data_IF_260421303704
#
_entry.id   IF_260421303704
#
_cell.length_a   1.000
_cell.length_b   1.000
_cell.length_c   1.000
_cell.angle_alpha   90.00
_cell.angle_beta   90.00
_cell.angle_gamma   90.00
#
_symmetry.space_group_name_H-M   'P 1'
#
loop_
_entity.id
_entity.type
_entity.pdbx_description
1 polymer ?
#
# COMPACT_ATOMS: atom_id res chain seq x y z
N UNK A 1 3.81 -5.07 13.02
CA UNK A 1 3.47 -4.21 12.06
C UNK A 1 3.00 -2.39 12.97
N UNK A 2 2.49 -2.98 13.87
CA UNK A 2 2.20 -1.42 14.66
C UNK A 2 3.62 -0.63 15.36
N UNK A 3 4.56 -1.63 15.71
CA UNK A 3 5.77 -0.45 16.09
C UNK A 3 6.37 0.16 15.42
N UNK A 4 6.07 -0.50 13.90
CA UNK A 4 6.86 -0.18 12.87
C UNK A 4 6.63 1.51 12.21
N UNK A 5 5.08 1.24 12.27
CA UNK A 5 4.59 3.13 12.09
C UNK A 5 4.76 4.07 12.91
N UNK A 6 4.25 3.34 14.55
CA UNK A 6 4.95 4.18 15.64
C UNK A 6 6.04 4.73 15.86
N UNK A 7 7.01 3.99 15.27
CA UNK A 7 8.82 4.21 14.99
C UNK A 7 8.56 5.17 13.82
N UNK A 8 7.76 4.91 12.75
CA UNK A 8 7.61 5.72 11.67
C UNK A 8 7.17 7.33 12.09
N UNK A 9 6.00 7.54 12.22
CA UNK A 9 4.88 8.38 12.60
C UNK A 9 5.77 9.47 14.06
N UNK A 10 6.72 8.78 14.69
CA UNK A 10 7.45 8.86 15.73
C UNK A 10 8.26 10.36 14.95
N UNK A 11 9.35 9.42 14.10
CA UNK A 11 10.52 9.73 13.40
C UNK A 11 9.83 11.50 12.46
N UNK A 12 8.48 11.25 11.76
CA UNK A 12 8.87 12.12 10.52
C UNK A 12 7.48 12.86 11.17
N UNK A 13 6.71 12.55 12.38
CA UNK A 13 5.92 14.13 12.95
C UNK A 13 5.89 14.12 14.71
N UNK A 14 7.29 13.25 15.39
CA UNK A 14 7.03 13.56 16.33
C UNK A 14 6.26 13.50 17.40
N UNK A 15 5.27 12.62 16.43
CA UNK A 15 4.17 11.79 17.13
C UNK A 15 3.86 10.35 17.03
N UNK A 16 4.10 9.47 18.13
CA UNK A 16 3.75 8.30 17.21
C UNK A 16 2.44 7.56 16.95
N UNK A 17 1.92 8.24 17.38
CA UNK A 17 0.43 8.35 16.85
C UNK A 17 -0.55 8.95 15.92
N UNK A 18 0.25 9.33 14.70
CA UNK A 18 0.38 9.94 13.60
C UNK A 18 -0.01 8.83 12.64
N UNK A 19 -0.95 7.79 12.85
CA UNK A 19 -0.96 6.87 11.67
C UNK A 19 -2.67 6.17 12.37
N UNK A 20 -2.97 5.84 11.93
CA UNK A 20 -4.47 4.85 12.08
C UNK A 20 -4.10 3.34 12.03
N UNK A 21 -4.24 2.55 13.17
CA UNK A 21 -4.37 1.09 13.62
C UNK A 21 -5.28 0.41 13.69
N UNK A 22 -5.77 -0.41 12.71
CA UNK A 22 -6.80 -1.48 12.89
C UNK A 22 -6.82 -2.49 12.47
N UNK A 23 -7.17 -3.84 13.21
CA UNK A 23 -7.25 -5.17 13.27
C UNK A 23 -8.29 -5.49 12.28
N UNK A 24 -8.21 -6.50 11.53
CA UNK A 24 -9.51 -7.61 11.02
C UNK A 24 -9.28 -9.36 11.17
N UNK A 25 -10.07 -9.91 11.10
CA UNK A 25 -9.90 -11.31 10.85
C UNK A 25 -11.14 -12.13 9.80
N UNK A 26 -11.66 -10.90 9.17
CA UNK A 26 -12.46 -11.44 8.76
C UNK A 26 -13.01 -10.21 7.51
N UNK A 27 -13.79 -10.84 6.36
CA UNK A 27 -14.16 -10.00 5.31
C UNK A 27 -15.08 -8.69 5.62
N UNK A 28 -15.63 -9.07 6.98
CA UNK A 28 -17.00 -8.24 7.50
C UNK A 28 -16.12 -6.88 7.97
N UNK A 29 -15.35 -7.46 9.08
CA UNK A 29 -14.65 -6.62 9.89
C UNK A 29 -13.58 -5.68 8.70
N UNK A 30 -13.05 -6.52 7.76
CA UNK A 30 -12.48 -5.44 6.81
C UNK A 30 -13.00 -4.19 5.91
N UNK A 31 -13.94 -4.64 5.89
CA UNK A 31 -15.24 -4.05 5.30
C UNK A 31 -15.59 -2.66 6.22
N UNK A 32 -15.61 -3.07 7.20
CA UNK A 32 -16.20 -1.75 8.64
C UNK A 32 -14.68 -1.09 8.63
N UNK A 33 -13.94 -1.27 8.58
CA UNK A 33 -12.16 -0.48 8.65
C UNK A 33 -12.25 0.10 7.36
N UNK A 34 -12.72 -0.37 6.03
CA UNK A 34 -12.12 0.09 5.04
C UNK A 34 -13.42 1.55 4.53
N UNK A 35 -14.36 1.07 5.59
CA UNK A 35 -15.73 1.83 5.55
C UNK A 35 -15.12 3.49 5.85
N UNK A 36 -14.49 3.26 7.06
CA UNK A 36 -14.52 4.28 7.96
C UNK A 36 -13.23 4.99 7.32
N UNK A 37 -11.73 4.09 7.50
CA UNK A 37 -10.60 4.69 6.41
C UNK A 37 -11.06 5.30 5.22
N UNK A 38 -11.80 5.32 4.64
CA UNK A 38 -11.83 5.74 2.86
C UNK A 38 -13.01 7.18 2.77
N UNK A 39 -13.28 7.21 4.29
CA UNK A 39 -14.13 8.28 4.25
C UNK A 39 -13.34 9.07 5.65
N UNK A 40 -12.17 9.14 5.84
CA UNK A 40 -11.19 10.04 6.25
C UNK A 40 -10.65 10.53 5.54
N UNK A 41 -10.45 12.15 5.32
CA UNK A 41 -10.14 12.78 4.55
C UNK A 41 -8.42 12.78 4.97
N UNK A 42 -7.99 12.32 6.14
CA UNK A 42 -6.31 12.16 6.01
C UNK A 42 -6.01 10.99 5.76
N UNK A 43 -6.70 9.96 5.00
CA UNK A 43 -6.41 8.55 4.84
C UNK A 43 -5.81 8.41 3.59
N UNK A 44 -4.71 8.53 2.70
CA UNK A 44 -4.46 8.86 1.42
C UNK A 44 -4.18 6.97 1.40
N UNK A 45 -3.33 6.47 2.27
CA UNK A 45 -2.47 5.28 1.75
C UNK A 45 -3.13 4.06 3.02
N UNK A 46 -3.29 3.11 2.26
CA UNK A 46 -3.56 2.02 3.20
C UNK A 46 -2.54 0.88 3.17
N UNK A 47 -2.07 0.32 4.33
CA UNK A 47 -0.63 -0.80 4.34
C UNK A 47 -1.83 -1.73 4.70
N UNK A 48 -2.00 -2.63 4.14
CA UNK A 48 -2.56 -4.54 4.55
C UNK A 48 -1.39 -5.23 4.97
N UNK A 49 -1.57 -5.59 6.37
CA UNK A 49 -0.01 -6.79 6.43
C UNK A 49 -1.64 -7.94 6.90
N UNK A 50 -1.07 -9.00 6.32
CA UNK A 50 -1.49 -10.35 6.54
C UNK A 50 -0.85 -11.32 5.58
N UNK A 51 -1.10 -12.60 6.19
CA UNK A 51 -0.54 -13.70 5.03
C UNK A 51 -1.62 -13.78 4.17
N UNK A 52 -0.67 -14.56 3.32
CA UNK A 52 -1.10 -13.86 1.14
C UNK A 52 -0.62 -15.09 0.56
N UNK A 53 -1.50 -15.72 -0.54
CA UNK A 53 -1.20 -16.37 -1.58
C UNK A 53 -1.31 -15.33 -3.11
N UNK A 54 -1.44 -16.25 -3.87
CA UNK A 54 -1.21 -15.25 -5.33
C UNK A 54 -2.31 -14.68 -5.37
N UNK A 55 -3.56 -15.42 -4.84
CA UNK A 55 -4.97 -14.94 -5.03
C UNK A 55 -5.93 -14.46 -3.77
N UNK A 56 -5.48 -14.98 -2.64
CA UNK A 56 -5.86 -14.58 -1.47
C UNK A 56 -4.92 -14.02 -0.16
N UNK A 57 -5.95 -13.37 0.78
CA UNK A 57 -5.34 -12.69 1.53
C UNK A 57 -5.70 -12.79 2.92
N UNK A 58 -5.12 -13.47 3.86
CA UNK A 58 -5.62 -14.03 4.72
C UNK A 58 -5.71 -13.80 6.46
N UNK A 59 -6.67 -13.77 7.19
CA UNK A 59 -6.56 -13.48 8.68
C UNK A 59 -6.80 -14.23 9.35
N UNK A 60 -7.52 -15.28 10.18
CA UNK A 60 -7.81 -16.16 10.48
C UNK A 60 -7.75 -17.33 10.04
N UNK A 61 -7.71 -18.51 10.48
CA UNK A 61 -8.08 -20.07 9.51
C UNK A 61 -9.18 -20.10 9.05
N UNK A 62 -9.27 -20.45 7.72
CA UNK A 62 -10.74 -20.63 7.38
C UNK A 62 -10.99 -19.06 6.67
N UNK A 63 -11.32 -17.95 6.85
CA UNK A 63 -11.35 -16.70 6.83
C UNK A 63 -10.62 -15.37 6.04
N UNK A 64 -9.99 -16.32 4.77
CA UNK A 64 -9.10 -15.23 3.95
C UNK A 64 -10.40 -14.92 2.90
N UNK A 65 -9.41 -13.77 2.51
CA UNK A 65 -10.23 -12.89 1.75
C UNK A 65 -9.86 -13.22 0.25
N UNK A 66 -10.16 -13.26 -1.01
CA UNK A 66 -10.11 -13.44 -1.92
C UNK A 66 -9.76 -11.51 -3.02
N UNK A 67 -8.82 -12.03 -3.59
CA UNK A 67 -8.59 -10.23 -4.40
C UNK A 67 -9.49 -10.21 -4.79
N UNK A 68 -10.71 -10.45 -5.33
CA UNK A 68 -11.92 -10.50 -6.01
C UNK A 68 -12.89 -9.63 -4.70
N UNK A 69 -13.20 -10.28 -3.74
CA UNK A 69 -13.84 -9.47 -2.39
C UNK A 69 -12.97 -8.43 -1.62
N UNK A 70 -11.43 -8.22 -1.80
CA UNK A 70 -10.71 -6.82 -1.36
C UNK A 70 -11.08 -5.80 -2.71
N UNK A 71 -11.14 -6.52 -3.83
CA UNK A 71 -11.41 -5.11 -4.99
C UNK A 71 -12.43 -4.27 -4.70
N UNK A 72 -13.85 -5.60 -4.88
CA UNK A 72 -15.28 -5.34 -4.46
C UNK A 72 -15.35 -4.36 -3.11
N UNK A 73 -14.50 -4.03 -2.68
CA UNK A 73 -14.80 -3.34 -0.96
C UNK A 73 -14.18 -2.27 -1.15
N UNK A 74 -13.05 -2.43 -1.91
CA UNK A 74 -12.02 -0.90 -2.14
C UNK A 74 -13.31 -0.22 -2.79
N UNK A 75 -14.03 -0.74 -3.87
CA UNK A 75 -14.42 -0.21 -4.87
C UNK A 75 -15.77 0.73 -4.61
N UNK A 76 -16.85 -0.25 -3.55
CA UNK A 76 -17.60 0.47 -2.75
C UNK A 76 -17.19 1.57 -1.71
N UNK A 77 -16.57 1.63 -0.98
CA UNK A 77 -16.04 2.61 0.07
C UNK A 77 -14.92 3.84 -0.63
N UNK A 78 -14.31 3.67 -1.64
CA UNK A 78 -12.98 4.46 -1.70
C UNK A 78 -13.91 5.37 -2.83
N UNK A 79 -15.44 5.52 -2.75
CA UNK A 79 -16.75 6.50 -3.66
C UNK A 79 -15.44 7.92 -3.14
N UNK A 80 -15.74 8.59 -2.32
CA UNK A 80 -14.94 10.17 -2.16
C UNK A 80 -13.63 10.16 -2.76
N UNK A 81 -12.79 9.47 -3.41
CA UNK A 81 -11.60 8.91 -4.38
C UNK A 81 -10.74 9.59 -3.39
N UNK A 82 -10.62 9.34 -2.10
CA UNK A 82 -9.93 9.68 -0.99
C UNK A 82 -8.75 8.34 -0.97
N UNK A 83 -8.88 7.31 -0.79
CA UNK A 83 -7.34 6.61 -1.15
C UNK A 83 -7.09 6.25 -2.46
N UNK A 84 -5.92 6.91 -2.23
CA UNK A 84 -4.99 6.64 -3.29
C UNK A 84 -3.94 5.86 -3.32
N UNK A 85 -3.83 5.31 -2.54
CA UNK A 85 -2.51 4.30 -2.72
C UNK A 85 -2.83 2.40 -1.59
N UNK A 86 -2.17 1.85 -2.18
CA UNK A 86 -2.95 0.14 -1.73
C UNK A 86 -0.96 -0.61 -1.48
N UNK A 87 -0.60 -0.96 -0.54
CA UNK A 87 0.53 -1.53 0.00
C UNK A 87 -0.03 -2.99 0.20
N UNK A 88 0.29 -3.97 -0.19
CA UNK A 88 0.19 -5.43 0.22
C UNK A 88 1.33 -5.56 0.70
N UNK A 89 1.51 -5.72 2.12
CA UNK A 89 2.27 -6.10 3.06
C UNK A 89 2.03 -7.72 3.18
N UNK A 90 1.70 -8.37 2.38
CA UNK A 90 1.64 -9.86 1.95
C UNK A 90 2.43 -10.77 1.30
N UNK A 91 2.77 -11.80 1.09
CA UNK A 91 3.55 -12.76 -0.05
C UNK A 91 2.80 -12.80 -1.39
N UNK A 92 3.72 -13.09 -1.99
CA UNK A 92 2.87 -13.45 -3.44
C UNK A 92 2.01 -12.11 -4.34
N UNK A 93 1.53 -10.99 -3.71
CA UNK A 93 0.45 -10.12 -3.80
C UNK A 93 0.93 -9.20 -4.81
N UNK A 94 2.13 -8.60 -5.21
CA UNK A 94 2.79 -7.86 -5.60
C UNK A 94 3.14 -8.44 -6.72
N UNK A 95 2.25 -8.65 -7.69
CA UNK A 95 2.69 -9.07 -8.84
C UNK A 95 2.18 -8.12 -10.04
N UNK A 96 2.56 -8.36 -11.39
CA UNK A 96 1.48 -7.85 -12.47
C UNK A 96 0.23 -7.88 -12.84
N UNK A 97 -0.27 -9.54 -12.37
CA UNK A 97 -2.07 -9.62 -12.23
C UNK A 97 -2.67 -8.57 -11.26
N UNK A 98 -2.48 -8.39 -10.14
CA UNK A 98 -2.54 -7.86 -9.30
C UNK A 98 -2.47 -6.54 -9.83
N UNK A 99 -1.72 -5.99 -9.86
CA UNK A 99 -1.88 -4.33 -10.32
C UNK A 99 -2.60 -4.13 -11.22
N UNK A 100 -3.05 -5.31 -12.92
CA UNK A 100 -3.90 -5.24 -13.28
C UNK A 100 -5.23 -5.12 -12.81
N UNK A 101 -5.51 -5.93 -12.13
CA UNK A 101 -6.74 -6.65 -11.23
C UNK A 101 -7.09 -4.89 -10.20
N UNK A 102 -6.65 -4.65 -9.87
CA UNK A 102 -6.70 -3.45 -9.07
C UNK A 102 -6.49 -1.91 -9.68
N UNK A 103 -5.75 -2.08 -10.19
CA UNK A 103 -5.81 -0.44 -11.13
C UNK A 103 -5.97 -0.72 -12.70
N UNK A 104 -6.18 -1.55 -13.92
CA UNK A 104 -6.62 -1.24 -15.01
C UNK A 104 -8.61 -2.03 -15.03
N UNK A 105 -8.71 -3.06 -14.33
CA UNK A 105 -9.78 -3.71 -14.16
C UNK A 105 -10.81 -3.33 -13.93
N UNK A 106 -10.44 -2.57 -12.57
CA UNK A 106 -12.01 -2.10 -11.59
C UNK A 106 -11.72 -0.39 -11.21
N UNK A 107 -13.16 0.06 -11.03
CA UNK A 107 -13.06 1.64 -10.66
C UNK A 107 -12.63 1.54 -9.37
N UNK A 108 -11.79 1.30 -8.58
CA UNK A 108 -11.38 1.37 -6.94
C UNK A 108 -10.61 2.80 -7.13
N UNK A 109 -10.23 3.12 -7.77
CA UNK A 109 -9.64 4.83 -7.91
C UNK A 109 -8.28 4.70 -7.10
N UNK A 110 -7.44 3.76 -6.81
CA UNK A 110 -6.15 3.58 -6.77
C UNK A 110 -5.61 4.33 -7.82
N UNK A 111 -4.12 4.79 -7.50
CA UNK A 111 -3.63 5.56 -8.11
C UNK A 111 -2.21 4.58 -8.33
N UNK A 112 -1.75 3.66 -7.38
CA UNK A 112 -0.76 2.86 -7.26
C UNK A 112 -1.02 1.61 -6.28
N UNK A 113 -0.39 0.66 -6.65
CA UNK A 113 -0.54 -0.68 -5.85
C UNK A 113 0.88 -1.39 -5.86
N UNK A 114 1.34 -1.72 -4.41
CA UNK A 114 2.55 -2.03 -4.06
C UNK A 114 2.44 -3.44 -3.21
N UNK A 115 3.89 -3.91 -3.44
CA UNK A 115 3.87 -4.67 -2.74
C UNK A 115 4.80 -6.35 -2.84
N UNK A 116 4.83 -7.43 -2.61
CA UNK A 116 6.03 -8.55 -2.88
C UNK A 116 5.47 -9.51 -3.88
N UNK A 117 6.03 -9.46 -5.06
CA UNK A 117 5.92 -10.89 -5.98
C UNK A 117 6.10 -12.25 -5.40
N UNK A 118 7.12 -12.50 -4.54
CA UNK A 118 7.59 -13.70 -3.98
C UNK A 118 7.37 -13.42 -2.65
N UNK A 119 8.06 -15.05 -1.74
CA UNK A 119 7.68 -15.04 -0.49
C UNK A 119 8.85 -14.28 0.22
N UNK A 120 8.42 -13.45 1.55
CA UNK A 120 9.52 -12.26 2.13
C UNK A 120 9.08 -12.89 3.75
N UNK A 121 10.12 -13.02 4.56
CA UNK A 121 10.37 -13.35 5.85
C UNK A 121 9.26 -11.66 6.67
N UNK A 122 9.36 -11.83 7.64
CA UNK A 122 8.58 -10.91 8.68
C UNK A 122 9.79 -9.83 8.91
N UNK A 123 10.80 -10.39 9.06
CA UNK A 123 11.97 -9.28 8.99
C UNK A 123 12.51 -8.51 8.10
N UNK A 124 12.72 -9.32 6.97
CA UNK A 124 13.05 -8.08 5.95
C UNK A 124 12.52 -7.70 5.19
N UNK A 125 10.93 -7.98 5.29
CA UNK A 125 9.82 -7.38 4.71
C UNK A 125 9.61 -6.54 5.79
N UNK A 126 9.76 -6.33 6.54
CA UNK A 126 9.72 -4.43 7.52
C UNK A 126 10.43 -3.69 7.81
N UNK A 127 11.63 -4.62 6.86
CA UNK A 127 12.98 -3.37 7.21
C UNK A 127 12.49 -2.54 5.78
N UNK A 128 12.27 -3.25 4.87
CA UNK A 128 11.67 -2.98 3.13
C UNK A 128 10.48 -2.23 3.44
N UNK A 129 9.25 -2.53 4.05
CA UNK A 129 8.63 -1.40 4.03
C UNK A 129 8.77 -0.45 4.92
N UNK A 130 9.62 -0.68 5.92
CA UNK A 130 10.17 0.94 6.61
C UNK A 130 10.99 1.90 6.09
N UNK A 131 11.51 1.73 4.72
CA UNK A 131 12.34 2.76 4.28
C UNK A 131 11.60 3.04 2.95
N UNK A 132 10.31 1.98 1.87
CA UNK A 132 9.34 2.48 1.08
C UNK A 132 8.83 3.92 2.17
N UNK A 133 7.86 3.61 3.36
CA UNK A 133 7.18 4.02 3.93
C UNK A 133 7.75 5.68 4.51
N UNK A 134 9.03 5.19 4.69
CA UNK A 134 9.67 6.51 5.74
C UNK A 134 10.00 7.60 4.21
N UNK A 135 10.53 6.74 2.90
CA UNK A 135 10.64 7.44 1.42
C UNK A 135 9.18 8.20 1.23
N UNK A 136 7.91 7.49 1.42
CA UNK A 136 6.79 7.77 0.94
C UNK A 136 6.69 9.27 1.70
N UNK A 137 6.62 8.93 2.85
CA UNK A 137 6.11 10.53 3.98
C UNK A 137 7.24 11.35 3.72
N UNK A 138 8.78 11.66 3.54
CA UNK A 138 9.60 12.53 3.10
C UNK A 138 9.04 13.48 1.92
N UNK A 139 8.75 12.27 0.79
CA UNK A 139 7.43 13.00 -0.33
C UNK A 139 6.45 13.52 -0.20
N UNK A 140 5.42 13.01 0.84
CA UNK A 140 4.19 13.82 1.34
C UNK A 140 4.57 15.02 2.35
N UNK A 141 5.45 14.99 2.98
CA UNK A 141 5.97 16.09 3.60
C UNK A 141 6.79 17.19 2.79
N UNK A 142 7.53 17.06 1.92
CA UNK A 142 7.58 17.68 0.58
C UNK A 142 7.09 18.23 -0.08
N UNK A 143 5.56 17.61 -0.62
CA UNK A 143 4.45 18.04 -1.44
C UNK A 143 3.91 19.18 -0.47
N UNK A 144 3.82 18.87 0.84
CA UNK A 144 2.48 19.89 1.62
C UNK A 144 3.27 21.35 1.51
N UNK A 145 4.58 21.15 1.37
CA UNK A 145 5.17 22.38 1.90
C UNK A 145 5.37 23.51 0.24
N UNK A 146 4.98 22.23 -0.88
CA UNK A 146 4.57 23.50 -2.41
C UNK A 146 3.68 23.93 -2.43
N UNK A 147 3.64 25.32 -3.11
CA UNK A 147 2.78 26.10 -3.30
C UNK A 147 2.23 25.70 -4.48
N UNK A 148 3.09 25.54 -5.40
CA UNK A 148 2.44 25.41 -6.89
C UNK A 148 3.32 23.77 -7.60
N UNK A 149 2.67 23.32 -8.43
CA UNK A 149 3.61 22.22 -9.06
C UNK A 149 3.02 20.87 -7.85
N UNK A 150 2.35 20.38 -7.68
CA UNK A 150 2.14 19.59 -6.10
C UNK A 150 1.84 18.35 -7.35
N UNK A 151 2.55 17.23 -6.49
CA UNK A 151 3.19 16.05 -7.27
C UNK A 151 1.32 14.97 -6.94
N UNK A 152 1.48 14.13 -7.82
CA UNK A 152 -0.23 12.90 -7.34
C UNK A 152 0.71 12.09 -6.67
N UNK A 153 -0.40 11.28 -5.75
CA UNK A 153 -0.04 10.21 -4.73
C UNK A 153 1.00 8.87 -5.68
N UNK A 154 0.75 8.52 -6.81
CA UNK A 154 1.59 7.87 -7.62
C UNK A 154 2.78 8.63 -7.72
N UNK A 155 2.98 9.78 -7.86
CA UNK A 155 4.38 10.55 -8.14
C UNK A 155 5.29 10.52 -7.39
N UNK A 156 4.77 10.77 -6.28
CA UNK A 156 5.09 10.33 -4.72
C UNK A 156 5.65 8.52 -4.47
N UNK A 157 4.85 8.19 -4.48
CA UNK A 157 4.70 6.56 -4.55
C UNK A 157 6.24 6.09 -5.05
N UNK A 158 6.59 6.76 -6.74
CA UNK A 158 7.40 6.29 -7.59
C UNK A 158 9.05 6.76 -7.48
N UNK A 159 8.86 7.80 -6.59
CA UNK A 159 10.37 8.49 -6.02
C UNK A 159 10.90 7.69 -4.87
N UNK A 160 9.52 7.18 -3.82
CA UNK A 160 9.54 6.61 -2.90
C UNK A 160 10.17 4.77 -2.96
N UNK A 161 9.68 4.52 -4.03
CA UNK A 161 10.28 3.32 -4.25
C UNK A 161 11.48 3.59 -5.26
N UNK A 162 11.75 4.31 -6.07
CA UNK A 162 13.20 4.46 -6.70
C UNK A 162 14.28 4.90 -5.23
N UNK A 163 14.02 5.66 -4.59
CA UNK A 163 14.97 5.57 -2.73
C UNK A 163 15.03 4.45 -2.15
N UNK A 164 14.16 3.78 -2.35
CA UNK A 164 14.11 2.59 -1.49
C UNK A 164 14.98 1.53 -2.58
N UNK A 165 15.14 1.03 -3.95
CA UNK A 165 16.19 0.45 -4.79
C UNK A 165 17.32 0.97 -4.61
N UNK A 166 17.39 1.91 -4.79
CA UNK A 166 19.21 2.83 -3.93
C UNK A 166 19.70 2.42 -2.85
N UNK A 167 19.12 2.18 -1.48
CA UNK A 167 18.87 1.74 -0.26
C UNK A 167 18.93 -0.04 -0.66
N UNK A 168 18.35 -0.32 -0.97
CA UNK A 168 17.93 -1.92 -0.67
C UNK A 168 18.23 -2.58 -2.45
N UNK A 169 19.19 -2.66 -3.32
CA UNK A 169 18.95 -2.92 -4.29
C UNK A 169 18.51 -4.62 -4.82
N UNK A 170 18.47 -5.38 -3.74
CA UNK A 170 18.11 -6.90 -3.48
C UNK A 170 16.12 -6.41 -3.24
N UNK A 171 16.15 -5.65 -3.49
CA UNK A 171 14.26 -5.83 -2.80
C UNK A 171 13.55 -6.26 -3.77
N UNK A 172 13.60 -5.86 -4.98
CA UNK A 172 13.44 -6.33 -6.42
C UNK A 172 13.54 -8.05 -6.80
N UNK A 173 15.40 -8.05 -7.14
CA UNK A 173 15.85 -9.32 -7.19
C UNK A 173 15.09 -10.80 -6.07
N UNK A 174 15.37 -10.57 -4.81
CA UNK A 174 14.93 -11.17 -3.87
C UNK A 174 13.83 -11.57 -3.40
N UNK A 175 12.94 -10.74 -3.41
CA UNK A 175 11.87 -10.41 -2.67
C UNK A 175 10.53 -9.94 -3.74
N UNK A 176 11.03 -9.72 -5.10
CA UNK A 176 9.56 -9.67 -5.92
C UNK A 176 9.26 -7.87 -5.67
N UNK A 177 9.85 -7.22 -4.54
CA UNK A 177 9.49 -5.65 -4.55
C UNK A 177 9.02 -5.06 -5.66
N UNK A 178 7.68 -4.81 -5.83
CA UNK A 178 7.70 -3.84 -7.01
C UNK A 178 6.29 -2.82 -6.50
N UNK A 179 6.72 -1.86 -7.42
CA UNK A 179 5.14 -0.65 -7.57
C UNK A 179 4.69 -0.66 -9.09
N UNK A 180 3.36 -0.74 -8.81
CA UNK A 180 2.27 -0.58 -10.08
C UNK A 180 1.65 0.66 -10.03
N UNK A 181 1.03 1.30 -10.79
CA UNK A 181 0.70 2.52 -11.17
C UNK A 181 0.14 2.68 -12.64
N UNK A 182 -1.50 3.30 -12.45
CA UNK A 182 -1.86 3.69 -13.66
C UNK A 182 -1.51 5.08 -13.94
N UNK A 183 -1.15 5.35 -15.46
CA UNK A 183 -0.85 6.16 -15.97
C UNK A 183 -1.36 6.02 -17.46
N UNK A 184 -2.10 7.66 -18.28
CA UNK A 184 -2.28 6.94 -19.11
C UNK A 184 -3.19 5.98 -19.90
N UNK A 185 -4.04 5.61 -19.09
CA UNK A 185 -4.77 3.75 -19.46
C UNK A 185 -3.87 2.88 -19.61
N UNK A 186 -2.36 2.79 -19.32
CA UNK A 186 -1.95 1.94 -19.26
C UNK A 186 -1.32 1.43 -17.80
N UNK A 187 -1.16 0.25 -17.63
CA UNK A 187 -0.40 -0.33 -16.39
C UNK A 187 1.25 -0.10 -16.33
N UNK A 188 1.96 0.30 -15.41
CA UNK A 188 3.49 0.70 -15.73
C UNK A 188 3.87 0.65 -13.87
N UNK A 189 4.83 -0.41 -14.30
CA UNK A 189 5.70 -0.57 -12.85
C UNK A 189 6.82 0.08 -13.27
N UNK A 190 7.55 0.06 -11.78
CA UNK A 190 9.34 0.06 -11.63
C UNK A 190 10.23 -0.63 -12.74
N UNK A 191 9.38 -2.02 -12.38
CA UNK A 191 10.22 -2.94 -13.19
C UNK A 191 9.59 -3.80 -14.28
#
# INVERSE_FOLDING_TARGET
>A
VRPLFEALSGIHYDNPSAHFYDMFSEKKSLDAVLDARCMDQQTEVIYLAAHGDATRIGGAPGHDLSRTELRNIIERRNITLQLKGLYLGTCLTGNKDMGKFFLEYAPTNLEWLAGYGESVDWVDGSAIDMVFFSKLTEEYLKNAKRKKGKKSARTMAHLAAGELLKLIPGAHAKYGFNLFMHENRKLTSIF
#
